data_IF_063138764942
#
_entry.id   IF_063138764942
#
_cell.length_a   1.000
_cell.length_b   1.000
_cell.length_c   1.000
_cell.angle_alpha   90.00
_cell.angle_beta   90.00
_cell.angle_gamma   90.00
#
_symmetry.space_group_name_H-M   'P 1'
#
loop_
_entity.id
_entity.type
_entity.pdbx_description
1 polymer ?
#
# COMPACT_ATOMS: atom_id res chain seq x y z
N UNK A 1 7.70 -20.15 7.47
CA UNK A 1 9.27 -19.49 7.02
C UNK A 1 9.30 -18.61 5.84
N UNK A 2 8.38 -19.68 4.70
CA UNK A 2 8.79 -19.05 3.76
C UNK A 2 7.70 -17.64 3.26
N UNK A 3 6.33 -17.90 3.83
CA UNK A 3 5.78 -16.61 3.77
C UNK A 3 6.23 -15.19 4.09
N UNK A 4 7.35 -15.29 5.24
CA UNK A 4 8.10 -14.03 5.51
C UNK A 4 8.45 -13.38 4.51
N UNK A 5 9.86 -14.25 3.95
CA UNK A 5 10.59 -13.99 2.39
C UNK A 5 9.72 -13.17 1.24
N UNK A 6 8.32 -13.61 0.90
CA UNK A 6 7.30 -13.40 -0.18
C UNK A 6 7.22 -12.11 0.30
N UNK A 7 6.57 -12.21 1.84
CA UNK A 7 5.90 -10.32 2.04
C UNK A 7 7.43 -8.90 1.55
N UNK A 8 8.86 -9.78 2.67
CA UNK A 8 9.52 -8.65 2.23
C UNK A 8 10.21 -8.37 0.29
N UNK A 9 10.56 -9.51 0.23
CA UNK A 9 10.59 -8.89 -1.37
C UNK A 9 9.18 -8.16 -1.96
N UNK A 10 8.36 -8.45 -1.89
CA UNK A 10 7.59 -8.02 -2.55
C UNK A 10 7.28 -6.28 -1.76
N UNK A 11 7.48 -6.59 -0.47
CA UNK A 11 7.49 -4.76 0.23
C UNK A 11 9.02 -3.50 -0.40
N UNK A 12 9.92 -4.69 -0.45
CA UNK A 12 11.23 -4.21 -1.14
C UNK A 12 11.16 -3.49 -2.26
N UNK A 13 10.32 -3.97 -3.18
CA UNK A 13 10.22 -3.69 -4.95
C UNK A 13 9.36 -2.21 -5.33
N UNK A 14 7.70 -2.69 -4.14
CA UNK A 14 6.89 -1.69 -4.21
C UNK A 14 7.54 -0.53 -3.61
N UNK A 15 8.24 -0.51 -2.38
CA UNK A 15 9.03 0.50 -2.21
C UNK A 15 9.84 1.37 -3.07
N UNK A 16 11.16 0.64 -3.18
CA UNK A 16 11.96 1.09 -4.71
C UNK A 16 11.09 1.93 -5.59
N UNK A 17 10.32 0.89 -6.19
CA UNK A 17 9.20 1.70 -7.37
C UNK A 17 8.50 2.70 -7.92
N UNK A 18 8.25 2.78 -6.42
CA UNK A 18 7.26 4.04 -6.00
C UNK A 18 8.08 5.38 -5.40
N UNK A 19 9.41 4.99 -4.55
CA UNK A 19 10.39 6.32 -4.96
C UNK A 19 10.55 6.66 -6.09
N UNK A 20 11.18 6.11 -7.06
CA UNK A 20 11.66 6.22 -8.20
C UNK A 20 10.58 6.93 -9.02
N UNK A 21 9.62 6.42 -9.09
CA UNK A 21 8.49 6.82 -9.85
C UNK A 21 8.24 8.72 -9.35
N UNK A 22 7.99 8.56 -7.90
CA UNK A 22 7.56 9.95 -7.20
C UNK A 22 9.09 10.77 -7.28
N UNK A 23 10.33 10.59 -7.76
CA UNK A 23 11.20 11.20 -8.10
C UNK A 23 11.22 11.59 -9.44
N UNK A 24 10.49 10.76 -9.97
CA UNK A 24 11.02 10.95 -11.96
C UNK A 24 9.67 12.23 -11.92
N UNK A 25 8.63 12.21 -11.42
CA UNK A 25 7.35 12.95 -11.95
C UNK A 25 7.56 14.33 -11.01
N UNK A 26 8.57 14.41 -10.02
CA UNK A 26 8.22 15.80 -8.78
C UNK A 26 9.62 16.56 -9.47
N UNK A 27 8.91 18.11 -9.43
CA UNK A 27 9.85 19.46 -10.03
C UNK A 27 11.12 18.85 -8.58
N UNK A 28 11.92 19.40 -8.84
CA UNK A 28 13.30 19.65 -8.24
C UNK A 28 13.09 20.07 -6.89
N UNK A 29 12.12 21.13 -6.46
CA UNK A 29 11.52 21.41 -5.47
C UNK A 29 10.46 21.03 -4.20
N UNK A 30 10.02 19.95 -5.25
CA UNK A 30 8.83 19.40 -4.52
C UNK A 30 9.29 17.68 -4.20
N UNK A 31 10.61 17.12 -4.35
CA UNK A 31 10.86 15.90 -4.41
C UNK A 31 10.56 15.38 -2.99
N UNK A 32 10.97 16.43 -1.59
CA UNK A 32 10.62 15.83 -0.30
C UNK A 32 9.36 15.99 0.10
N UNK A 33 7.92 16.74 -0.70
CA UNK A 33 6.59 16.22 -0.33
C UNK A 33 6.57 15.07 -0.81
N UNK A 34 7.10 14.57 -2.47
CA UNK A 34 6.55 13.43 -2.68
C UNK A 34 6.78 12.69 -1.86
N UNK A 35 8.28 12.24 -1.44
CA UNK A 35 8.39 11.29 -0.48
C UNK A 35 7.99 11.25 1.12
N UNK A 36 7.29 12.53 1.38
CA UNK A 36 6.54 12.65 2.99
C UNK A 36 4.88 12.16 2.19
N UNK A 37 4.57 12.39 1.30
CA UNK A 37 3.26 11.30 0.68
C UNK A 37 3.20 10.03 0.80
N UNK A 38 4.58 9.83 0.01
CA UNK A 38 4.79 8.03 0.01
C UNK A 38 4.64 7.51 1.88
N UNK A 39 5.17 7.91 2.54
CA UNK A 39 5.41 7.81 4.14
C UNK A 39 3.64 7.71 4.82
N UNK A 40 3.40 8.76 3.93
CA UNK A 40 2.03 8.88 4.76
C UNK A 40 0.76 7.83 4.15
N UNK A 41 1.12 7.60 3.06
CA UNK A 41 0.17 6.11 2.53
C UNK A 41 0.69 5.01 3.36
N UNK A 42 1.77 4.62 3.63
CA UNK A 42 2.01 3.99 4.59
C UNK A 42 1.64 3.93 5.75
N UNK A 43 1.29 4.95 6.56
CA UNK A 43 0.85 5.23 7.67
C UNK A 43 -0.69 4.94 7.98
N UNK A 44 -1.38 5.05 6.82
CA UNK A 44 -3.01 5.09 6.56
C UNK A 44 -2.96 3.51 6.49
N UNK A 45 -1.56 2.64 5.72
CA UNK A 45 -2.25 1.35 5.76
C UNK A 45 -2.14 0.76 6.86
N UNK A 46 -1.19 1.12 7.86
CA UNK A 46 -0.75 0.63 8.74
C UNK A 46 -2.29 0.65 9.85
N UNK A 47 -2.55 2.12 9.58
CA UNK A 47 -3.77 2.06 10.20
C UNK A 47 -5.30 1.26 10.10
N UNK A 48 -5.23 1.22 8.94
CA UNK A 48 -6.14 0.52 8.11
C UNK A 48 -6.26 -1.07 8.48
N UNK A 49 -4.70 -1.70 8.55
CA UNK A 49 -4.76 -3.06 9.21
C UNK A 49 -5.05 -3.37 10.55
N UNK A 50 -4.60 -2.08 11.53
CA UNK A 50 -5.28 -2.28 12.86
C UNK A 50 -7.14 -2.04 13.09
N UNK A 51 -7.43 -1.31 12.15
CA UNK A 51 -8.80 -1.47 11.60
C UNK A 51 -9.91 -3.09 11.42
N UNK A 52 -9.20 -3.39 10.15
CA UNK A 52 -9.23 -4.90 10.18
C UNK A 52 -9.46 -5.84 11.10
N UNK A 53 -8.23 -5.51 11.83
CA UNK A 53 -7.78 -6.79 12.99
C UNK A 53 -9.21 -6.23 14.34
N UNK A 54 -8.87 -5.12 14.63
CA UNK A 54 -10.57 -4.67 15.57
C UNK A 54 -12.10 -5.29 14.55
N UNK A 55 -12.21 -5.63 13.14
CA UNK A 55 -13.21 -6.24 12.79
C UNK A 55 -13.32 -7.16 13.09
N UNK A 56 -12.02 -8.16 12.62
CA UNK A 56 -11.90 -9.39 12.21
C UNK A 56 -12.00 -10.19 14.13
N UNK A 57 -11.72 -9.35 15.18
CA UNK A 57 -11.49 -9.62 16.53
C UNK A 57 -13.02 -10.56 16.61
N UNK A 58 -14.51 -10.65 16.60
CA UNK A 58 -15.21 -11.82 16.69
C UNK A 58 -14.89 -13.28 16.12
N UNK A 59 -13.27 -13.32 15.28
CA UNK A 59 -13.09 -13.99 14.63
C UNK A 59 -12.03 -14.92 15.51
N UNK A 60 -11.49 -14.17 16.02
CA UNK A 60 -10.36 -14.56 16.92
C UNK A 60 -10.91 -14.91 18.26
N UNK A 61 -10.74 -16.25 18.84
CA UNK A 61 -11.21 -16.43 20.04
C UNK A 61 -10.38 -15.48 20.97
N UNK A 62 -11.14 -14.92 22.04
CA UNK A 62 -10.44 -14.15 23.32
C UNK A 62 -9.23 -14.98 24.00
N UNK A 63 -7.84 -14.82 23.92
CA UNK A 63 -6.79 -15.70 24.35
C UNK A 63 -6.53 -15.35 25.94
N UNK A 64 -7.58 -16.03 26.69
CA UNK A 64 -7.56 -16.00 28.11
C UNK A 64 -6.10 -16.62 28.65
N UNK A 65 -4.67 -15.95 29.04
CA UNK A 65 -3.92 -16.96 29.73
C UNK A 65 -3.91 -17.82 30.57
N UNK A 66 -5.15 -17.34 31.20
CA UNK A 66 -5.16 -18.48 32.14
C UNK A 66 -5.63 -19.49 32.13
N UNK A 67 -6.33 -19.76 31.45
CA UNK A 67 -6.95 -21.47 30.76
C UNK A 67 -6.64 -21.37 28.98
N UNK A 68 -5.38 -22.10 29.38
CA UNK A 68 -5.04 -22.51 27.96
C UNK A 68 -5.97 -23.67 27.47
N UNK A 69 -7.54 -22.91 27.25
CA UNK A 69 -8.14 -24.25 26.46
C UNK A 69 -7.97 -24.98 25.25
N UNK A 70 -7.78 -26.03 24.43
CA UNK A 70 -7.54 -26.40 23.64
C UNK A 70 -8.10 -26.13 22.27
N UNK A 71 -9.72 -25.25 22.35
CA UNK A 71 -10.76 -24.69 21.74
C UNK A 71 -10.25 -23.28 21.15
N UNK A 72 -9.23 -22.65 22.27
CA UNK A 72 -8.72 -21.27 21.57
C UNK A 72 -7.52 -21.41 20.28
N UNK A 73 -7.05 -22.47 20.76
CA UNK A 73 -5.97 -22.92 18.91
C UNK A 73 -7.05 -24.15 17.63
N UNK A 74 -8.33 -24.72 18.24
CA UNK A 74 -8.98 -25.32 17.14
C UNK A 74 -10.21 -24.72 16.62
N UNK A 75 -10.84 -23.17 17.42
CA UNK A 75 -11.82 -22.69 17.14
C UNK A 75 -11.36 -21.29 16.20
N UNK A 76 -10.08 -21.10 15.98
CA UNK A 76 -9.40 -19.84 15.55
C UNK A 76 -9.40 -20.03 13.57
N UNK A 77 -9.96 -19.31 13.48
CA UNK A 77 -9.99 -19.77 12.08
C UNK A 77 -9.07 -18.60 11.45
N UNK A 78 -8.18 -18.33 11.40
CA UNK A 78 -6.84 -17.93 10.97
C UNK A 78 -7.17 -17.46 9.37
N UNK A 79 -7.65 -19.22 9.18
CA UNK A 79 -8.04 -18.77 7.78
C UNK A 79 -8.57 -17.38 7.00
N UNK A 80 -9.68 -17.32 7.59
CA UNK A 80 -10.75 -16.44 6.99
C UNK A 80 -10.04 -14.77 7.09
N UNK A 81 -9.21 -14.66 8.15
CA UNK A 81 -8.58 -13.64 8.32
C UNK A 81 -7.36 -13.25 7.26
N UNK A 82 -6.48 -14.41 6.89
CA UNK A 82 -5.42 -14.31 5.92
C UNK A 82 -6.27 -14.21 4.53
N UNK A 83 -7.63 -14.56 4.70
CA UNK A 83 -8.16 -14.55 3.03
C UNK A 83 -9.13 -13.89 2.72
N UNK A 84 -9.21 -12.84 4.09
CA UNK A 84 -9.49 -11.29 3.53
C UNK A 84 -8.44 -10.73 3.40
N UNK A 85 -7.12 -11.11 4.18
CA UNK A 85 -6.01 -10.01 3.66
C UNK A 85 -5.81 -10.07 2.17
N UNK A 86 -5.58 -11.48 1.68
CA UNK A 86 -5.49 -11.89 0.57
C UNK A 86 -6.25 -10.67 -0.39
N UNK A 87 -7.53 -10.99 -0.45
CA UNK A 87 -8.66 -10.78 -1.15
C UNK A 87 -8.25 -9.03 -1.26
N UNK A 88 -7.78 -8.21 0.47
CA UNK A 88 -7.41 -6.89 0.08
C UNK A 88 -6.46 -6.45 -0.57
N UNK A 89 -5.60 -7.09 -0.65
CA UNK A 89 -4.45 -7.34 -1.49
C UNK A 89 -4.39 -7.11 -2.94
N UNK A 90 -5.62 -8.40 -3.43
CA UNK A 90 -5.92 -8.53 -4.73
C UNK A 90 -6.74 -7.24 -5.31
N UNK A 91 -7.31 -6.40 -4.31
CA UNK A 91 -8.59 -5.73 -4.65
C UNK A 91 -7.21 -3.73 -5.14
N UNK A 92 -6.32 -3.94 -4.10
CA UNK A 92 -5.04 -3.34 -4.28
C UNK A 92 -4.42 -3.18 -5.48
N UNK A 93 -3.97 -4.38 -6.00
CA UNK A 93 -3.27 -5.09 -7.26
C UNK A 93 -3.94 -4.53 -7.97
N UNK A 94 -5.60 -5.01 -8.19
CA UNK A 94 -6.03 -4.32 -9.21
C UNK A 94 -6.84 -2.57 -9.63
N UNK A 95 -6.94 -2.18 -8.23
CA UNK A 95 -7.01 -0.53 -8.29
C UNK A 95 -5.88 0.57 -8.57
N UNK A 96 -4.11 -0.42 -8.36
CA UNK A 96 -3.40 0.17 -9.11
C UNK A 96 -3.32 -0.39 -10.55
N UNK A 97 -3.65 -1.78 -11.51
CA UNK A 97 -3.88 -2.00 -12.43
C UNK A 97 -4.42 -1.10 -13.13
N UNK A 98 -5.99 -0.67 -12.74
CA UNK A 98 -6.80 0.55 -13.43
C UNK A 98 -6.25 1.79 -13.73
N UNK A 99 -5.02 1.92 -12.40
CA UNK A 99 -4.70 3.42 -12.46
C UNK A 99 -3.45 4.02 -13.42
N UNK A 100 -3.13 2.88 -14.10
CA UNK A 100 -1.82 3.14 -14.64
C UNK A 100 -2.54 3.56 -16.40
N UNK A 101 -4.12 3.02 -16.67
CA UNK A 101 -4.22 3.79 -18.11
C UNK A 101 -4.59 4.80 -17.70
N UNK A 102 -5.34 5.54 -16.73
CA UNK A 102 -5.81 6.60 -16.26
C UNK A 102 -4.08 7.56 -15.91
N UNK A 103 -3.27 7.27 -15.45
CA UNK A 103 -2.26 8.28 -15.18
C UNK A 103 -1.29 8.13 -16.37
N UNK A 104 -1.06 7.13 -17.55
CA UNK A 104 -1.08 7.14 -18.92
C UNK A 104 -1.59 8.45 -19.71
N UNK A 105 -2.91 8.57 -19.34
CA UNK A 105 -4.06 9.61 -19.96
C UNK A 105 -3.55 10.73 -19.15
N UNK A 106 -3.43 11.39 -17.95
CA UNK A 106 -2.46 12.28 -17.14
C UNK A 106 -1.26 12.77 -17.72
N UNK A 107 -0.67 11.85 -17.86
CA UNK A 107 0.99 12.00 -18.12
C UNK A 107 1.17 12.93 -19.56
N UNK A 108 0.43 12.51 -20.32
CA UNK A 108 0.23 12.90 -21.89
C UNK A 108 0.28 14.37 -22.07
N UNK A 109 -1.31 14.65 -20.90
CA UNK A 109 -1.80 15.55 -21.40
C UNK A 109 -1.09 17.30 -20.11
N UNK A 110 -0.46 16.64 -19.41
CA UNK A 110 0.86 17.53 -18.38
C UNK A 110 1.99 17.53 -19.09
N UNK A 111 2.48 16.87 -19.99
CA UNK A 111 3.72 17.05 -20.91
C UNK A 111 3.68 18.11 -21.81
N UNK A 112 2.71 18.30 -22.87
CA UNK A 112 2.96 19.87 -23.44
C UNK A 112 2.66 21.07 -22.26
N UNK A 113 2.26 21.04 -21.26
CA UNK A 113 2.22 21.80 -20.64
C UNK A 113 3.72 22.51 -19.88
N UNK A 114 4.28 21.48 -19.54
CA UNK A 114 5.70 21.74 -18.66
C UNK A 114 6.62 22.41 -19.53
N UNK A 115 6.43 21.80 -20.99
CA UNK A 115 7.12 22.44 -22.24
C UNK A 115 6.98 24.08 -22.47
N UNK A 116 5.35 24.34 -22.30
CA UNK A 116 4.94 25.26 -22.61
C UNK A 116 5.98 26.50 -21.13
N UNK A 117 5.27 25.95 -20.27
CA UNK A 117 6.39 26.85 -19.16
C UNK A 117 7.72 26.97 -18.69
N UNK A 118 8.39 26.00 -19.27
CA UNK A 118 9.93 26.11 -19.38
C UNK A 118 10.19 27.11 -20.77
N UNK A 119 9.65 27.32 -21.52
CA UNK A 119 9.61 28.02 -23.21
C UNK A 119 9.27 29.55 -21.97
N UNK A 120 8.49 29.64 -21.20
CA UNK A 120 8.13 31.05 -20.25
C UNK A 120 8.89 31.62 -19.60
N UNK A 121 9.78 30.75 -18.90
CA UNK A 121 10.61 31.12 -17.84
C UNK A 121 11.95 31.58 -18.52
N UNK A 122 12.65 31.44 -19.92
CA UNK A 122 13.41 31.92 -20.78
C UNK A 122 13.42 33.08 -21.38
N UNK A 123 12.05 33.63 -21.28
CA UNK A 123 12.36 34.53 -21.98
C UNK A 123 11.57 35.88 -20.72
#
# INVERSE_FOLDING_TARGET
VPQFWIVAAGEIFLISTSYEIAFTFSPSSLKAVASAVNLLFFAVGFALAGVIFQLCSPWLPDFDPKNPTVMSHKGAHYENFYAVLIALCFIGAIACLALIPYFKRITRDITPERVASSQNDEL
#
